data_IF_359334821590
#
_entry.id   IF_359334821590
#
_cell.length_a   1.000
_cell.length_b   1.000
_cell.length_c   1.000
_cell.angle_alpha   90.00
_cell.angle_beta   90.00
_cell.angle_gamma   90.00
#
_symmetry.space_group_name_H-M   'P 1'
#
loop_
_entity.id
_entity.type
_entity.pdbx_description
1 polymer ?
#
# COMPACT_ATOMS: atom_id res chain seq x y z
N UNK A 1 -14.62 8.94 -17.47
CA UNK A 1 -13.79 7.69 -17.40
C UNK A 1 -12.33 8.24 -16.73
N UNK A 2 -12.07 7.46 -15.93
CA UNK A 2 -10.28 8.55 -15.08
C UNK A 2 -9.43 6.70 -14.80
N UNK A 3 -8.01 7.10 -14.80
CA UNK A 3 -7.36 6.67 -13.37
C UNK A 3 -7.91 7.09 -12.02
N UNK A 4 -8.65 6.44 -11.37
CA UNK A 4 -8.73 6.79 -9.83
C UNK A 4 -7.54 6.44 -9.52
N UNK A 5 -6.47 7.70 -8.92
CA UNK A 5 -4.95 7.72 -7.85
C UNK A 5 -5.30 7.90 -6.48
N UNK A 6 -5.08 6.92 -5.69
CA UNK A 6 -4.51 7.54 -4.38
C UNK A 6 -3.08 7.30 -4.34
N UNK A 7 -2.30 8.59 -3.39
CA UNK A 7 -1.36 8.54 -2.81
C UNK A 7 -1.14 8.62 -1.53
N UNK A 8 -0.45 8.06 -0.65
CA UNK A 8 0.29 7.96 0.84
C UNK A 8 1.30 7.80 1.10
N UNK A 9 1.89 8.75 1.75
CA UNK A 9 2.78 8.48 2.49
C UNK A 9 3.13 8.82 4.01
N UNK A 10 3.60 7.78 4.71
CA UNK A 10 3.67 7.32 6.18
C UNK A 10 5.07 6.93 6.64
N UNK A 11 5.35 7.40 7.79
CA UNK A 11 6.90 7.05 8.18
C UNK A 11 6.69 5.71 9.19
N UNK A 12 7.36 4.84 8.87
CA UNK A 12 8.10 3.89 9.74
C UNK A 12 9.40 3.89 10.68
N UNK A 13 9.59 3.72 12.14
CA UNK A 13 11.50 3.57 12.26
C UNK A 13 11.86 2.73 11.46
N UNK A 14 13.10 3.44 10.24
CA UNK A 14 14.14 2.72 9.79
C UNK A 14 14.41 1.32 10.07
N UNK A 15 14.33 1.15 11.53
CA UNK A 15 14.93 -0.40 11.76
C UNK A 15 13.73 -1.44 11.46
N UNK A 16 12.30 -0.92 11.27
CA UNK A 16 11.23 -1.95 10.52
C UNK A 16 11.58 -2.06 8.89
N UNK A 17 12.41 -1.22 8.18
CA UNK A 17 12.91 -1.52 6.75
C UNK A 17 14.16 -2.31 7.12
N UNK A 18 14.96 -1.74 7.91
CA UNK A 18 16.35 -2.46 7.50
C UNK A 18 16.28 -4.37 8.18
N UNK A 19 15.21 -4.62 9.31
CA UNK A 19 15.09 -5.86 9.91
C UNK A 19 13.62 -6.89 9.16
N UNK A 20 14.68 -7.97 8.37
CA UNK A 20 13.37 -8.87 7.23
C UNK A 20 12.15 -9.27 8.00
N UNK A 21 12.38 -9.32 9.77
CA UNK A 21 10.72 -10.14 10.01
C UNK A 21 10.26 -9.21 10.39
N UNK A 22 10.64 -7.84 10.43
CA UNK A 22 9.69 -6.40 10.64
C UNK A 22 9.39 -5.78 9.58
N UNK A 23 10.42 -5.90 8.49
CA UNK A 23 9.72 -5.70 7.10
C UNK A 23 8.50 -6.79 6.58
N UNK A 24 8.84 -7.79 6.69
CA UNK A 24 7.59 -9.31 6.54
C UNK A 24 6.30 -8.76 7.33
N UNK A 25 6.46 -8.13 8.66
CA UNK A 25 5.18 -7.66 9.78
C UNK A 25 4.71 -6.42 8.57
N UNK A 26 5.41 -5.19 8.53
CA UNK A 26 4.86 -4.51 7.92
C UNK A 26 4.60 -4.99 6.79
N UNK A 27 4.74 -5.56 5.14
CA UNK A 27 3.80 -6.00 4.44
C UNK A 27 2.64 -6.41 4.67
N UNK A 28 2.54 -7.75 5.70
CA UNK A 28 1.33 -8.04 6.43
C UNK A 28 0.14 -7.32 6.21
N UNK A 29 0.65 -6.88 7.13
CA UNK A 29 -0.35 -5.44 7.65
C UNK A 29 -0.76 -4.59 6.50
N UNK A 30 0.40 -3.74 5.74
CA UNK A 30 -0.46 -3.38 4.53
C UNK A 30 -1.32 -3.84 3.65
N UNK A 31 -0.86 -5.16 3.38
CA UNK A 31 -1.55 -6.04 2.50
C UNK A 31 -3.28 -6.59 2.65
N UNK A 32 -3.10 -7.00 4.24
CA UNK A 32 -4.20 -7.17 5.03
C UNK A 32 -5.36 -5.53 4.87
N UNK A 33 -4.81 -4.84 5.31
CA UNK A 33 -5.25 -3.55 5.02
C UNK A 33 -6.24 -2.95 3.31
N UNK A 34 -5.45 -3.47 2.64
CA UNK A 34 -5.82 -3.44 1.57
C UNK A 34 -6.72 -4.30 0.84
N UNK A 35 -6.95 -5.74 1.31
CA UNK A 35 -7.70 -6.89 0.85
C UNK A 35 -9.37 -6.25 1.93
N UNK A 36 -8.81 -5.42 2.76
CA UNK A 36 -10.40 -5.28 3.13
C UNK A 36 -10.95 -4.30 1.99
N UNK A 37 -10.46 -3.29 0.97
CA UNK A 37 -11.18 -2.78 0.30
C UNK A 37 -11.13 -3.51 -1.61
N UNK A 38 -10.22 -3.95 -1.50
CA UNK A 38 -9.97 -4.53 -2.72
C UNK A 38 -10.29 -6.01 -3.08
N UNK A 39 -11.32 -6.31 -2.75
CA UNK A 39 -11.89 -8.14 -2.66
C UNK A 39 -10.96 -8.82 -3.87
N UNK A 40 -10.36 -9.65 -3.84
CA UNK A 40 -9.64 -10.08 -4.73
C UNK A 40 -8.05 -9.76 -4.91
N UNK A 41 -7.71 -8.94 -4.04
CA UNK A 41 -6.25 -8.60 -3.98
C UNK A 41 -4.88 -9.82 -3.94
N UNK A 42 -4.37 -9.52 -5.35
CA UNK A 42 -3.11 -10.76 -5.38
C UNK A 42 -2.03 -9.75 -5.50
N UNK A 43 -0.49 -10.81 -4.06
CA UNK A 43 0.26 -9.86 -4.78
C UNK A 43 0.56 -10.54 -5.96
N UNK A 44 1.91 -9.47 -7.20
CA UNK A 44 2.40 -9.65 -8.18
C UNK A 44 3.61 -10.06 -8.06
N UNK A 45 4.79 -9.41 -6.98
CA UNK A 45 6.46 -9.31 -7.06
C UNK A 45 6.34 -8.54 -6.07
N UNK A 46 7.38 -8.83 -5.41
CA UNK A 46 8.28 -7.98 -4.35
C UNK A 46 9.54 -8.32 -4.74
N UNK A 47 10.38 -7.06 -4.13
CA UNK A 47 11.75 -6.67 -4.57
C UNK A 47 12.51 -6.05 -3.46
N UNK A 48 13.91 -6.15 -3.40
CA UNK A 48 14.74 -5.50 -2.63
C UNK A 48 15.48 -4.40 -3.99
N UNK A 49 15.44 -3.24 -3.26
CA UNK A 49 15.81 -1.98 -4.22
C UNK A 49 16.63 -1.46 -3.33
N UNK A 50 18.31 -1.43 -3.22
CA UNK A 50 19.07 -0.85 -2.48
C UNK A 50 18.87 -0.73 -1.47
N UNK A 51 18.47 -1.94 -0.89
CA UNK A 51 17.90 -1.92 0.83
C UNK A 51 16.56 -2.01 0.99
N UNK A 52 15.97 -0.67 0.36
CA UNK A 52 14.49 -0.60 -0.26
C UNK A 52 13.26 -1.57 -0.21
N UNK A 53 12.22 -1.73 -0.05
CA UNK A 53 11.15 -2.68 -0.21
C UNK A 53 10.41 -2.09 -1.20
N UNK A 54 9.81 -2.87 -2.47
CA UNK A 54 9.26 -3.00 -3.44
C UNK A 54 7.99 -3.93 -3.15
N UNK A 55 6.92 -3.67 -3.22
CA UNK A 55 5.60 -4.83 -3.24
C UNK A 55 4.99 -4.27 -4.04
N UNK A 56 4.42 -5.10 -5.26
CA UNK A 56 3.15 -4.95 -5.78
C UNK A 56 2.06 -6.19 -5.74
N UNK A 57 0.93 -5.03 -5.78
CA UNK A 57 -0.26 -6.00 -5.59
C UNK A 57 -1.53 -5.48 -6.90
N UNK A 58 -2.23 -6.43 -7.55
CA UNK A 58 -3.52 -6.57 -8.44
C UNK A 58 -4.40 -6.84 -7.80
N UNK A 59 -5.68 -6.27 -8.39
CA UNK A 59 -6.97 -6.94 -7.80
C UNK A 59 -7.89 -6.14 -9.00
N UNK A 60 -8.96 -6.05 -8.17
CA UNK A 60 -10.47 -5.15 -9.18
C UNK A 60 -9.90 -4.15 -9.74
N UNK A 61 -11.06 -3.94 -10.69
CA UNK A 61 -10.82 -2.63 -12.18
C UNK A 61 -9.48 -2.32 -12.43
N UNK A 62 -8.83 -3.33 -12.78
CA UNK A 62 -6.85 -3.60 -12.80
C UNK A 62 -6.11 -2.44 -12.45
N UNK A 63 -6.69 -2.98 -10.67
CA UNK A 63 -5.95 -2.18 -10.02
C UNK A 63 -4.30 -2.37 -9.76
N UNK A 64 -3.59 -1.44 -9.96
CA UNK A 64 -1.88 -1.85 -9.82
C UNK A 64 -1.77 -0.72 -8.07
N UNK A 65 -1.65 -1.83 -7.11
CA UNK A 65 -0.99 -0.96 -5.98
C UNK A 65 0.23 -1.08 -5.41
N UNK A 66 1.21 0.13 -5.59
CA UNK A 66 2.73 0.06 -5.37
C UNK A 66 2.75 0.43 -4.03
N UNK A 67 3.58 -0.41 -3.34
CA UNK A 67 3.90 -0.03 -1.57
C UNK A 67 5.64 0.01 -2.29
N UNK A 68 6.15 0.98 -1.69
CA UNK A 68 7.50 1.84 -1.56
C UNK A 68 8.08 1.86 -0.24
N UNK A 69 8.78 0.56 0.23
CA UNK A 69 9.34 1.48 1.53
C UNK A 69 11.03 1.79 1.71
N UNK A 70 11.54 2.69 1.54
CA UNK A 70 12.59 3.78 1.97
C UNK A 70 13.56 2.67 3.33
N UNK A 71 14.42 3.14 3.21
CA UNK A 71 15.54 2.57 4.18
C UNK A 71 15.79 3.54 5.44
N UNK A 72 15.14 4.97 4.84
CA UNK A 72 14.90 6.39 6.30
C UNK A 72 13.78 5.41 7.12
N UNK A 73 12.88 4.70 6.68
CA UNK A 73 12.03 4.82 7.48
C UNK A 73 10.35 5.35 6.29
N UNK A 74 10.48 6.30 5.49
CA UNK A 74 9.65 6.28 4.56
C UNK A 74 8.65 5.13 3.89
N UNK A 75 7.32 5.42 4.05
CA UNK A 75 6.66 4.06 3.26
C UNK A 75 5.81 5.18 2.20
N UNK A 76 5.73 4.58 0.67
CA UNK A 76 5.20 5.17 -0.32
C UNK A 76 3.90 4.54 -0.93
N UNK A 77 2.68 4.41 -0.50
CA UNK A 77 1.48 3.45 -1.40
C UNK A 77 0.70 4.07 -2.53
N UNK A 78 1.43 3.93 -4.08
CA UNK A 78 0.52 4.65 -4.98
C UNK A 78 -0.59 3.34 -5.52
N UNK A 79 -1.71 3.56 -5.36
CA UNK A 79 -2.91 2.96 -5.52
C UNK A 79 -4.00 3.60 -6.74
N UNK A 80 -3.69 2.91 -7.96
CA UNK A 80 -4.17 3.61 -9.40
C UNK A 80 -5.37 2.18 -9.70
N UNK A 81 -6.04 2.51 -9.94
CA UNK A 81 -7.51 1.90 -10.71
C UNK A 81 -7.97 2.48 -12.43
N UNK A 82 -8.75 1.82 -12.51
CA UNK A 82 -9.76 2.33 -13.49
C UNK A 82 -10.85 2.87 -13.15
N UNK A 83 -12.05 3.68 -12.77
CA UNK A 83 -12.95 4.13 -12.70
C UNK A 83 -13.73 4.63 -13.74
N UNK A 84 -15.19 4.25 -13.97
CA UNK A 84 -16.14 4.62 -14.46
C UNK A 84 -16.70 6.52 -13.74
N UNK A 85 -16.93 7.72 -14.74
CA UNK A 85 -17.97 8.28 -13.81
C UNK A 85 -18.57 8.44 -12.37
N UNK A 86 -19.92 7.34 -12.89
CA UNK A 86 -20.74 6.97 -12.35
C UNK A 86 -20.49 5.63 -10.83
N UNK A 87 -19.10 5.55 -11.71
CA UNK A 87 -18.83 4.74 -10.14
C UNK A 87 -18.30 4.87 -8.62
N UNK A 88 -18.72 4.71 -7.44
CA UNK A 88 -17.73 5.15 -6.23
C UNK A 88 -16.49 4.61 -6.30
N UNK A 89 -15.49 5.50 -5.51
CA UNK A 89 -14.11 5.09 -5.48
C UNK A 89 -14.16 3.49 -4.20
N UNK A 90 -13.10 2.99 -4.89
CA UNK A 90 -12.72 1.74 -4.27
C UNK A 90 -12.35 1.71 -2.73
N UNK A 91 -11.77 2.57 -2.75
CA UNK A 91 -10.54 3.54 -2.06
C UNK A 91 -10.73 4.82 -1.62
N UNK A 92 -11.32 5.68 -0.96
CA UNK A 92 -10.66 6.99 -0.50
C UNK A 92 -9.49 8.07 0.27
N UNK A 93 -9.40 8.42 -0.22
CA UNK A 93 -7.45 8.93 0.89
C UNK A 93 -8.31 8.95 2.49
N UNK A 94 -9.42 9.55 2.75
CA UNK A 94 -9.64 9.86 4.44
C UNK A 94 -9.79 8.65 5.11
N UNK A 95 -10.53 7.07 4.03
CA UNK A 95 -10.64 5.93 4.37
C UNK A 95 -9.27 5.62 4.99
N UNK A 96 -8.20 5.45 4.01
CA UNK A 96 -6.49 5.23 4.28
C UNK A 96 -5.64 5.98 4.78
N UNK A 97 -6.46 7.38 5.22
CA UNK A 97 -5.93 7.93 6.05
C UNK A 97 -6.00 7.66 7.84
N UNK A 98 -7.52 7.37 8.22
CA UNK A 98 -7.87 6.63 9.18
C UNK A 98 -7.58 5.25 9.71
N UNK A 99 -7.64 4.56 8.51
CA UNK A 99 -6.69 2.73 8.64
C UNK A 99 -5.29 2.97 9.01
N UNK A 100 -4.70 3.65 8.26
CA UNK A 100 -3.27 3.21 7.80
C UNK A 100 -2.72 3.70 9.48
N UNK A 101 -3.29 5.36 9.58
CA UNK A 101 -2.36 5.50 10.73
C UNK A 101 -2.10 5.11 11.93
N UNK A 102 -3.93 4.37 12.26
CA UNK A 102 -4.28 4.30 13.62
C UNK A 102 -3.61 2.48 14.01
N UNK A 103 -3.08 1.94 12.86
CA UNK A 103 -2.27 0.69 13.31
C UNK A 103 -1.10 0.93 12.78
N UNK A 104 -0.34 1.84 13.09
CA UNK A 104 1.34 2.24 13.06
C UNK A 104 1.90 3.18 14.00
N UNK A 105 0.47 3.39 14.56
CA UNK A 105 1.19 4.61 16.06
C UNK A 105 0.98 3.65 17.43
N UNK A 106 0.75 2.49 17.25
CA UNK A 106 1.39 1.79 18.58
C UNK A 106 2.34 1.32 19.15
#
# INVERSE_FOLDING_TARGET
MVAHTVLLDFTVSSSVIADMEKRSGLKSAIGNVLAEHFIGLKPLTESNIDGSLLVLYTGPRGSLITVRGYTEGLITLNIEYYKQDDQEALLTFEVCMHQVLNNFDK
#
